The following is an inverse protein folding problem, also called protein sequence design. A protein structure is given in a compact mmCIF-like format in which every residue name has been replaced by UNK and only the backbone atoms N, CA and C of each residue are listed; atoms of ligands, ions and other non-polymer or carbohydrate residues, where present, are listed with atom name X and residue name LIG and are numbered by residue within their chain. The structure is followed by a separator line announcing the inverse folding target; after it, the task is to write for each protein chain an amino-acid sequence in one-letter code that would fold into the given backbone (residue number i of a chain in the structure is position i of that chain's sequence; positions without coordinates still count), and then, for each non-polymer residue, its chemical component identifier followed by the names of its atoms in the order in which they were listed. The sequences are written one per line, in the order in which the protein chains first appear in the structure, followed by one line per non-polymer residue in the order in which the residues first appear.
data_IF_005275557854
#
_entry.id   IF_005275557854
#
_cell.length_a   1.000
_cell.length_b   1.000
_cell.length_c   1.000
_cell.angle_alpha   90.00
_cell.angle_beta   90.00
_cell.angle_gamma   90.00
#
_symmetry.space_group_name_H-M   'P 1'
#
loop_
_entity.id
_entity.type
_entity.pdbx_description
1 polymer ?
#
# COMPACT_ATOMS: atom_id res chain seq x y z
N UNK A 1 -16.28 30.19 17.87
CA UNK A 1 -16.25 29.28 17.85
C UNK A 1 -15.07 28.76 17.07
N UNK A 2 -14.38 28.13 18.33
CA UNK A 2 -13.22 27.35 18.01
C UNK A 2 -13.69 25.92 18.29
N UNK A 3 -13.99 24.88 17.45
CA UNK A 3 -13.88 23.77 17.71
C UNK A 3 -12.32 22.42 17.66
N UNK A 4 -12.38 22.27 18.71
CA UNK A 4 -10.95 21.85 19.47
C UNK A 4 -10.88 21.00 18.47
N UNK A 5 -9.23 20.63 17.79
CA UNK A 5 -9.00 19.65 16.74
C UNK A 5 -7.88 19.22 18.17
N UNK A 6 -8.86 18.52 19.00
CA UNK A 6 -8.34 17.59 20.17
C UNK A 6 -8.72 15.98 19.78
N UNK A 7 -9.66 15.56 18.92
CA UNK A 7 -10.20 14.36 18.83
C UNK A 7 -10.12 13.73 17.80
N UNK A 8 -8.47 13.42 17.56
CA UNK A 8 -8.21 12.69 16.20
C UNK A 8 -7.33 11.33 16.94
N UNK A 9 -8.09 9.70 16.97
CA UNK A 9 -7.04 9.16 16.87
C UNK A 9 -6.26 8.77 15.95
N UNK A 10 -4.95 8.25 16.45
CA UNK A 10 -3.97 7.70 15.67
C UNK A 10 -3.66 8.01 14.20
N UNK A 11 -2.95 8.93 13.87
CA UNK A 11 -2.08 9.08 12.29
C UNK A 11 -1.07 8.30 11.76
N UNK A 12 -1.21 7.25 12.70
CA UNK A 12 -0.41 6.31 12.03
C UNK A 12 -0.70 5.05 10.98
N UNK A 13 -1.65 4.42 10.77
CA UNK A 13 -1.36 3.60 9.59
C UNK A 13 -2.42 4.37 8.33
N UNK A 14 -1.77 4.51 7.64
CA UNK A 14 -2.07 5.14 6.09
C UNK A 14 -3.47 4.94 5.78
N UNK A 15 -3.99 6.18 5.97
CA UNK A 15 -5.34 5.91 5.24
C UNK A 15 -4.91 6.31 3.78
N UNK A 16 -5.40 5.41 2.99
CA UNK A 16 -5.57 5.21 1.27
C UNK A 16 -6.63 6.55 1.26
N UNK A 17 -6.00 7.23 0.02
CA UNK A 17 -7.37 8.45 -0.21
C UNK A 17 -8.37 8.29 -0.92
N UNK A 18 -8.97 8.79 -1.16
CA UNK A 18 -10.50 7.69 -1.39
C UNK A 18 -10.48 7.16 -2.92
N UNK A 19 -11.17 6.12 -3.12
CA UNK A 19 -11.64 5.20 -4.42
C UNK A 19 -10.12 4.93 -5.24
N UNK A 20 -8.59 4.94 -4.24
CA UNK A 20 -7.86 4.71 -4.71
C UNK A 20 -8.11 2.96 -5.23
N UNK A 21 -8.64 1.86 -4.18
CA UNK A 21 -8.76 0.55 -4.58
C UNK A 21 -9.74 0.39 -5.83
N UNK A 22 -10.76 1.54 -6.05
CA UNK A 22 -11.93 1.27 -6.83
C UNK A 22 -10.74 1.35 -8.09
N UNK A 23 -9.74 2.32 -8.57
CA UNK A 23 -9.17 2.92 -9.30
C UNK A 23 -8.11 1.61 -9.59
N UNK A 24 -7.46 1.34 -9.06
CA UNK A 24 -6.18 0.13 -9.22
C UNK A 24 -7.05 -1.13 -9.75
N UNK A 25 -8.59 -1.79 -9.28
CA UNK A 25 -9.60 -2.29 -10.03
C UNK A 25 -9.70 -2.02 -11.10
N UNK A 26 -10.08 -1.14 -11.85
CA UNK A 26 -10.56 -0.98 -12.61
C UNK A 26 -9.26 -0.58 -13.82
N UNK A 27 -8.11 -0.23 -13.45
CA UNK A 27 -7.17 -0.24 -14.22
C UNK A 27 -6.61 -1.81 -14.96
N UNK A 28 -6.73 -2.45 -13.34
CA UNK A 28 -6.20 -3.53 -13.74
C UNK A 28 -7.21 -4.88 -14.52
N UNK A 29 -8.74 -4.43 -14.31
CA UNK A 29 -9.78 -4.73 -15.43
C UNK A 29 -9.46 -4.52 -16.98
N UNK A 30 -8.77 -3.20 -17.70
CA UNK A 30 -8.72 -2.78 -18.44
C UNK A 30 -7.38 -3.35 -18.79
N UNK A 31 -6.63 -4.43 -17.99
CA UNK A 31 -5.64 -5.34 -18.72
C UNK A 31 -3.64 -4.30 -18.54
N UNK A 32 -4.02 -2.98 -17.52
CA UNK A 32 -2.71 -1.86 -17.06
C UNK A 32 -2.32 -2.97 -16.39
N UNK A 33 -0.89 -2.88 -16.20
CA UNK A 33 0.26 -3.38 -15.62
C UNK A 33 0.06 -2.07 -14.06
N UNK A 34 0.08 -2.19 -12.90
CA UNK A 34 0.20 -1.23 -12.05
C UNK A 34 1.45 -1.49 -11.56
N UNK A 35 2.74 -0.51 -11.40
CA UNK A 35 3.88 -0.28 -10.43
C UNK A 35 3.49 0.08 -9.23
N UNK A 36 3.93 -0.01 -8.38
CA UNK A 36 4.27 0.94 -7.16
C UNK A 36 5.65 1.21 -6.78
N UNK A 37 6.25 2.37 -6.87
CA UNK A 37 7.56 2.34 -6.22
C UNK A 37 7.20 3.39 -4.84
N UNK A 38 8.24 2.94 -4.20
CA UNK A 38 8.27 3.50 -2.84
C UNK A 38 9.58 3.47 -1.96
N UNK A 39 10.03 4.60 -1.42
CA UNK A 39 11.30 4.92 -0.54
C UNK A 39 10.96 4.32 1.19
N UNK A 40 9.74 4.17 1.52
CA UNK A 40 8.94 3.49 2.48
C UNK A 40 9.96 1.70 3.15
N UNK A 41 9.38 1.39 4.43
CA UNK A 41 9.77 0.11 4.21
C UNK A 41 8.99 -1.10 4.00
N UNK A 42 9.49 -2.09 3.67
CA UNK A 42 8.95 -3.27 2.68
C UNK A 42 7.80 -3.78 3.24
N UNK A 43 7.33 -3.57 4.89
CA UNK A 43 6.46 -4.13 5.27
C UNK A 43 5.18 -3.57 5.26
N UNK A 44 5.32 -2.15 5.13
CA UNK A 44 4.73 -0.95 5.10
C UNK A 44 4.55 -0.38 3.91
N UNK A 45 4.90 -0.94 2.65
CA UNK A 45 4.47 -1.38 1.03
C UNK A 45 3.31 -2.31 0.73
N UNK A 46 4.12 -3.57 1.35
CA UNK A 46 3.27 -5.04 1.55
C UNK A 46 1.53 -4.24 2.05
N UNK A 47 1.83 -3.38 3.31
CA UNK A 47 0.42 -3.34 3.91
C UNK A 47 -0.64 -2.67 3.16
N UNK A 48 -0.22 -1.34 2.63
CA UNK A 48 -0.38 -0.39 1.87
C UNK A 48 -1.12 -1.10 0.24
N UNK A 49 0.01 -2.24 -0.28
CA UNK A 49 -0.49 -2.71 -1.12
C UNK A 49 -1.92 -3.60 -1.22
N UNK A 50 -1.80 -4.56 0.19
CA UNK A 50 -2.90 -5.20 0.48
C UNK A 50 -4.51 -4.56 0.94
N UNK A 51 -3.78 -3.16 1.20
CA UNK A 51 -5.29 -2.22 1.76
C UNK A 51 -5.68 -1.83 0.59
N UNK A 52 -4.99 -1.40 -0.93
CA UNK A 52 -5.63 -1.08 -2.37
C UNK A 52 -6.16 -1.72 -3.00
N UNK A 53 -6.15 -3.19 -2.86
CA UNK A 53 -6.22 -4.38 -3.34
C UNK A 53 -5.40 -4.61 -4.49
N UNK A 54 -4.33 -3.91 -4.55
CA UNK A 54 -3.20 -3.92 -5.26
C UNK A 54 -2.56 -5.77 -5.82
N UNK A 55 -3.09 -6.29 -4.67
CA UNK A 55 -2.74 -7.78 -3.94
C UNK A 55 -3.45 -8.28 -3.16
N UNK A 56 -3.76 -9.57 -3.99
CA UNK A 56 -4.93 -10.42 -3.01
C UNK A 56 -4.02 -11.25 -2.25
N UNK A 57 -4.93 -11.94 -0.96
CA UNK A 57 -4.18 -12.51 -0.30
C UNK A 57 -3.58 -14.41 -0.97
N UNK A 58 -4.25 -14.64 -2.01
CA UNK A 58 -4.02 -16.04 -3.08
C UNK A 58 -2.84 -15.31 -4.11
N UNK A 59 -2.29 -14.04 -3.99
CA UNK A 59 -0.99 -13.93 -4.92
C UNK A 59 0.14 -14.50 -4.31
N UNK A 60 1.16 -14.93 -5.16
CA UNK A 60 2.40 -15.32 -4.97
C UNK A 60 3.14 -14.39 -4.93
N UNK A 61 3.69 -13.45 -4.00
CA UNK A 61 4.74 -12.94 -3.67
C UNK A 61 6.39 -13.04 -4.36
N UNK A 62 6.32 -12.20 -5.23
CA UNK A 62 7.92 -12.94 -5.32
C UNK A 62 9.23 -11.86 -4.73
N UNK A 63 9.76 -12.43 -3.75
CA UNK A 63 10.47 -11.55 -3.09
C UNK A 63 12.33 -11.28 -3.77
N UNK A 64 12.79 -10.14 -4.26
CA UNK A 64 14.41 -10.13 -4.92
C UNK A 64 14.75 -9.74 -3.53
N UNK A 65 15.25 -9.82 -2.80
CA UNK A 65 16.29 -9.53 -2.19
C UNK A 65 17.91 -9.80 -2.29
N UNK A 66 18.85 -8.60 -2.45
CA UNK A 66 20.21 -8.92 -2.11
C UNK A 66 20.71 -9.64 -0.77
N UNK A 67 21.11 -11.14 -1.29
CA UNK A 67 21.75 -11.68 -0.14
C UNK A 67 23.08 -10.97 0.22
N UNK A 68 23.37 -10.29 1.38
CA UNK A 68 24.39 -9.83 2.18
C UNK A 68 25.02 -11.12 2.41
N UNK A 69 26.45 -11.63 1.91
CA UNK A 69 26.97 -12.30 2.71
C UNK A 69 27.63 -11.73 3.67
N UNK A 70 27.51 -11.82 4.75
CA UNK A 70 27.72 -11.46 5.75
C UNK A 70 29.66 -12.12 5.91
N UNK A 71 30.26 -11.18 6.08
CA UNK A 71 31.89 -11.58 5.95
C UNK A 71 32.41 -10.84 7.06
#
# INVERSE_FOLDING_TARGET
MKSRCSDLPSMFMSRLQDKVQETIEALRLAGIKVWVLTGDKHETAVSVSLSCGHFHRTMNILELVQQKSDN
#
